data_IF_572483430420
#
_entry.id   IF_572483430420
#
_cell.length_a   1.000
_cell.length_b   1.000
_cell.length_c   1.000
_cell.angle_alpha   90.00
_cell.angle_beta   90.00
_cell.angle_gamma   90.00
#
_symmetry.space_group_name_H-M   'P 1'
#
loop_
_entity.id
_entity.type
_entity.pdbx_description
1 polymer ?
#
# COMPACT_ATOMS: atom_id res chain seq x y z
N UNK A 1 10.33 -27.67 35.55
CA UNK A 1 10.69 -26.73 34.87
C UNK A 1 10.43 -26.49 33.37
N UNK A 2 10.37 -25.40 32.65
CA UNK A 2 9.97 -25.01 31.98
C UNK A 2 8.61 -24.11 31.80
N UNK A 3 8.57 -22.73 32.41
CA UNK A 3 8.06 -21.91 32.13
C UNK A 3 8.43 -21.09 30.58
N UNK A 4 7.53 -21.16 29.90
CA UNK A 4 7.66 -20.32 28.68
C UNK A 4 7.76 -18.60 29.19
N UNK A 5 8.47 -17.96 29.07
CA UNK A 5 8.63 -17.16 29.74
C UNK A 5 8.27 -15.89 28.09
N UNK A 6 6.73 -15.86 27.99
CA UNK A 6 6.63 -14.75 27.30
C UNK A 6 6.86 -13.48 27.24
N UNK A 7 8.13 -13.28 26.74
CA UNK A 7 8.30 -11.62 26.33
C UNK A 7 8.14 -10.73 25.68
N UNK A 8 7.12 -10.28 25.87
CA UNK A 8 6.29 -9.37 24.83
C UNK A 8 7.68 -8.19 24.77
N UNK A 9 8.16 -8.71 23.51
CA UNK A 9 9.54 -7.62 23.30
C UNK A 9 8.86 -6.20 22.86
N UNK A 10 7.72 -5.83 22.38
CA UNK A 10 6.85 -4.41 22.15
C UNK A 10 5.46 -4.68 22.50
N UNK A 11 4.99 -3.87 23.44
CA UNK A 11 3.35 -3.30 23.64
C UNK A 11 3.14 -1.87 22.68
N UNK A 12 2.52 -2.34 22.00
CA UNK A 12 1.85 -1.00 21.24
C UNK A 12 -0.13 -0.69 20.95
N UNK A 13 -0.41 -0.36 21.80
CA UNK A 13 -1.98 0.61 22.22
C UNK A 13 -2.71 1.20 20.87
N UNK A 14 -1.70 1.85 20.04
CA UNK A 14 -2.34 2.82 18.98
C UNK A 14 -1.83 2.01 17.60
N UNK A 15 -1.67 0.99 17.21
CA UNK A 15 -1.66 0.36 15.96
C UNK A 15 -3.02 1.10 15.14
N UNK A 16 -3.93 0.69 15.31
CA UNK A 16 -5.35 1.40 14.87
C UNK A 16 -5.30 2.64 14.38
N UNK A 17 -4.48 3.22 15.00
CA UNK A 17 -4.04 5.05 14.54
C UNK A 17 -3.44 4.87 13.28
N UNK A 18 -2.80 3.95 12.64
CA UNK A 18 -1.51 4.05 11.50
C UNK A 18 -2.58 3.79 10.11
N UNK A 19 -1.96 4.24 9.44
CA UNK A 19 -2.47 4.34 7.74
C UNK A 19 -1.79 3.17 7.06
N UNK A 20 -2.39 2.83 5.91
CA UNK A 20 -2.05 2.19 4.81
C UNK A 20 0.41 2.21 4.81
N UNK A 21 0.51 1.16 4.57
CA UNK A 21 2.44 1.86 3.93
C UNK A 21 1.97 1.90 2.92
N UNK A 22 1.73 3.23 2.07
CA UNK A 22 1.79 3.48 0.99
C UNK A 22 2.99 3.02 -0.02
N UNK A 23 3.76 1.80 0.09
CA UNK A 23 4.63 1.56 -1.43
C UNK A 23 4.45 1.88 -2.33
N UNK A 24 5.68 0.32 -3.35
CA UNK A 24 5.37 0.79 -5.25
C UNK A 24 4.49 -0.62 -4.84
N UNK A 25 3.84 -1.44 -4.63
CA UNK A 25 2.59 -2.87 -4.30
C UNK A 25 1.62 -2.53 -4.47
N UNK A 26 0.88 -1.83 -2.95
CA UNK A 26 -0.34 -1.26 -3.14
C UNK A 26 -1.06 -0.64 -3.88
N UNK A 27 -0.31 0.71 -4.77
CA UNK A 27 -0.69 1.07 -6.02
C UNK A 27 -0.79 0.06 -6.84
N UNK A 28 0.41 -0.54 -7.31
CA UNK A 28 0.49 -1.78 -8.77
C UNK A 28 -1.01 -2.26 -8.84
N UNK A 29 -1.63 -2.44 -7.59
CA UNK A 29 -2.88 -3.73 -6.96
C UNK A 29 -3.89 -2.48 -7.32
N UNK A 30 -3.73 -1.82 -7.11
CA UNK A 30 -5.17 -1.07 -6.77
C UNK A 30 -5.16 0.00 -8.42
N UNK A 31 -4.10 0.03 -9.26
CA UNK A 31 -4.36 0.93 -10.41
C UNK A 31 -5.46 0.22 -11.71
N UNK A 32 -4.75 -1.00 -11.98
CA UNK A 32 -5.46 -1.96 -13.02
C UNK A 32 -6.68 -2.35 -12.65
N UNK A 33 -7.57 -2.09 -11.43
CA UNK A 33 -8.80 -2.04 -10.57
C UNK A 33 -9.95 -0.98 -11.03
N UNK A 34 -8.80 -0.11 -11.34
CA UNK A 34 -9.81 1.40 -11.42
C UNK A 34 -10.15 2.24 -10.14
N UNK A 35 -9.41 1.73 -9.12
CA UNK A 35 -9.34 2.11 -7.68
C UNK A 35 -8.49 3.43 -7.41
N UNK A 36 -7.68 3.48 -8.27
CA UNK A 36 -6.42 4.78 -8.43
C UNK A 36 -6.69 4.78 -9.65
N UNK A 37 -6.51 5.99 -10.25
CA UNK A 37 -6.47 6.74 -12.10
C UNK A 37 -5.53 7.37 -12.15
N UNK A 38 -4.00 7.27 -12.62
CA UNK A 38 -3.15 7.98 -13.02
C UNK A 38 -3.25 8.75 -14.33
N UNK A 39 -2.98 10.34 -14.58
CA UNK A 39 -2.77 10.71 -15.71
C UNK A 39 -2.04 10.05 -16.58
N UNK A 40 -2.91 10.79 -18.00
CA UNK A 40 -1.98 9.94 -19.21
C UNK A 40 -0.55 9.73 -18.99
N UNK A 41 0.28 11.54 -18.51
CA UNK A 41 1.50 11.40 -18.12
C UNK A 41 2.07 10.63 -17.44
N UNK A 42 1.67 10.52 -16.00
CA UNK A 42 2.00 9.62 -15.48
C UNK A 42 2.14 8.09 -15.03
N UNK A 43 0.92 7.84 -16.04
CA UNK A 43 0.84 6.36 -16.62
C UNK A 43 1.50 5.96 -17.71
N UNK A 44 2.52 7.05 -18.77
CA UNK A 44 3.09 6.57 -19.65
C UNK A 44 4.62 6.76 -18.79
N UNK A 45 5.00 7.04 -17.90
CA UNK A 45 6.01 6.98 -17.00
C UNK A 45 6.09 5.64 -16.17
N UNK A 46 4.95 5.58 -15.94
CA UNK A 46 4.82 3.97 -14.80
C UNK A 46 5.19 3.12 -15.88
N UNK A 47 4.62 3.07 -17.13
CA UNK A 47 4.76 1.96 -18.10
C UNK A 47 5.87 1.66 -18.39
N UNK A 48 6.29 3.00 -18.89
CA UNK A 48 7.52 3.14 -19.36
C UNK A 48 8.76 3.09 -18.85
N UNK A 49 8.47 2.64 -17.37
CA UNK A 49 9.47 2.21 -16.01
C UNK A 49 10.48 3.30 -15.92
N UNK A 50 10.24 4.67 -16.15
CA UNK A 50 10.60 5.40 -16.20
C UNK A 50 10.86 6.10 -14.61
N UNK A 51 12.11 6.44 -13.92
CA UNK A 51 12.16 6.98 -12.39
C UNK A 51 11.15 8.40 -12.62
N UNK A 52 10.71 8.56 -11.67
CA UNK A 52 9.55 9.23 -11.02
C UNK A 52 10.57 9.80 -9.44
N UNK A 53 10.97 10.77 -9.82
CA UNK A 53 11.94 11.75 -8.49
C UNK A 53 11.02 11.91 -7.38
N UNK A 54 11.76 10.97 -6.10
CA UNK A 54 11.24 10.79 -4.87
C UNK A 54 11.03 12.78 -4.42
N UNK A 55 9.81 12.11 -3.64
CA UNK A 55 9.14 13.86 -3.49
C UNK A 55 8.84 14.62 -4.02
N UNK A 56 8.79 14.45 -5.67
CA UNK A 56 8.10 14.70 -6.82
C UNK A 56 6.84 15.07 -6.36
N UNK A 57 5.53 15.95 -7.23
CA UNK A 57 4.41 15.69 -7.00
C UNK A 57 3.93 14.53 -7.49
N UNK A 58 4.06 14.10 -8.66
CA UNK A 58 3.53 12.39 -8.98
C UNK A 58 3.87 11.40 -7.82
N UNK A 59 5.13 12.15 -7.51
CA UNK A 59 5.27 10.50 -6.39
C UNK A 59 4.22 10.66 -5.07
N UNK A 60 4.17 12.07 -4.59
CA UNK A 60 3.52 12.24 -3.58
C UNK A 60 2.07 11.70 -4.37
N UNK A 61 1.72 12.03 -5.05
CA UNK A 61 0.02 11.65 -5.65
C UNK A 61 -0.29 10.68 -5.75
N UNK A 62 0.64 9.77 -6.20
CA UNK A 62 0.60 7.95 -6.06
C UNK A 62 0.10 7.66 -4.34
N UNK A 63 1.31 7.66 -3.90
CA UNK A 63 1.37 7.78 -2.17
C UNK A 63 0.16 8.25 -1.57
N UNK A 64 0.05 9.68 -1.49
CA UNK A 64 -1.51 10.12 -0.82
C UNK A 64 -2.90 9.55 -1.48
N UNK A 65 -2.74 9.78 -2.86
CA UNK A 65 -3.88 9.06 -3.68
C UNK A 65 -3.93 6.75 -3.09
N UNK A 66 -2.99 6.39 -2.76
CA UNK A 66 -2.95 4.93 -2.05
C UNK A 66 -3.73 5.25 -0.58
N UNK A 67 -2.60 5.82 0.31
CA UNK A 67 -3.70 6.17 1.41
C UNK A 67 -4.98 6.20 1.49
N UNK A 68 -5.29 7.23 0.88
CA UNK A 68 -6.98 7.69 0.97
C UNK A 68 -7.77 6.44 0.38
N UNK A 69 -7.52 5.73 -1.12
CA UNK A 69 -7.93 4.89 -1.14
C UNK A 69 -8.24 3.65 -0.56
N UNK A 70 -7.00 3.44 0.39
CA UNK A 70 -7.28 2.40 1.09
C UNK A 70 -8.10 2.30 2.77
N UNK A 71 -7.88 3.56 3.01
CA UNK A 71 -9.02 4.12 3.90
C UNK A 71 -10.17 4.20 3.55
N UNK A 72 -10.78 4.65 2.54
CA UNK A 72 -11.85 4.16 2.13
C UNK A 72 -12.50 3.04 1.72
N UNK A 73 -11.64 2.27 1.32
CA UNK A 73 -12.03 0.65 1.40
C UNK A 73 -12.11 -0.06 2.71
N UNK A 74 -11.52 0.27 3.55
CA UNK A 74 -10.97 -0.40 4.93
C UNK A 74 -12.68 0.45 5.57
N UNK A 75 -12.85 1.45 5.64
CA UNK A 75 -13.91 2.44 6.14
C UNK A 75 -15.44 1.36 5.36
N UNK A 76 -15.62 0.95 4.23
CA UNK A 76 -16.21 0.51 3.95
C UNK A 76 -16.92 -0.74 4.08
N UNK A 77 -15.33 -1.70 3.98
CA UNK A 77 -15.63 -2.99 4.56
C UNK A 77 -15.92 -2.92 6.20
N UNK A 78 -15.69 -2.28 7.02
CA UNK A 78 -16.24 -1.98 8.50
C UNK A 78 -17.56 -1.79 8.40
N UNK A 79 -18.08 -1.09 7.14
CA UNK A 79 -19.61 -0.68 7.32
C UNK A 79 -20.30 -2.07 6.66
N UNK A 80 -19.60 -3.20 6.38
CA UNK A 80 -19.91 -4.62 5.96
C UNK A 80 -20.04 -5.34 7.21
N UNK A 81 -19.48 -4.53 8.20
CA UNK A 81 -18.93 -5.63 9.46
C UNK A 81 -18.12 -6.62 9.70
N UNK A 82 -17.13 -6.35 8.70
CA UNK A 82 -15.53 -6.92 8.46
C UNK A 82 -15.06 -6.23 10.13
N UNK A 83 -13.93 -7.23 10.64
CA UNK A 83 -13.48 -6.42 11.77
C UNK A 83 -11.75 -6.95 11.42
N UNK A 84 -10.71 -6.06 10.91
CA UNK A 84 -9.83 -6.01 10.53
C UNK A 84 -9.55 -4.44 10.79
N UNK A 85 -8.18 -4.39 11.07
CA UNK A 85 -7.05 -3.60 11.17
C UNK A 85 -7.12 -2.69 10.01
N UNK A 86 -6.10 -1.12 9.18
CA UNK A 86 -6.05 -0.91 8.34
C UNK A 86 -4.73 -1.41 7.88
N UNK A 87 -3.60 -1.86 8.47
CA UNK A 87 -2.48 -2.34 8.66
C UNK A 87 -2.87 -4.27 7.73
N UNK A 88 -4.17 -4.53 8.25
CA UNK A 88 -4.56 -6.13 8.14
C UNK A 88 -4.62 -6.05 6.47
N UNK A 89 -5.85 -5.02 6.33
CA UNK A 89 -6.04 -4.55 4.58
C UNK A 89 -5.05 -4.24 3.93
N UNK A 90 -3.71 -3.46 4.83
CA UNK A 90 -2.33 -3.52 3.62
C UNK A 90 -1.91 -4.52 3.44
N UNK A 91 -1.52 -5.21 4.66
CA UNK A 91 -1.28 -6.69 4.36
C UNK A 91 -1.51 -7.34 3.49
N UNK A 92 -2.84 -7.84 3.02
CA UNK A 92 -3.71 -8.23 2.20
C UNK A 92 -3.64 -7.78 0.90
N UNK A 93 -3.88 -6.58 0.61
CA UNK A 93 -3.79 -5.81 -0.76
C UNK A 93 -2.16 -6.38 -1.31
N UNK A 94 -1.43 -5.98 -0.42
CA UNK A 94 0.30 -6.31 -0.43
C UNK A 94 0.54 -7.96 -1.44
N UNK A 95 0.09 -9.05 -0.11
CA UNK A 95 0.29 -10.43 -0.87
C UNK A 95 -0.74 -10.70 -2.14
N UNK A 96 -2.24 -10.14 -2.00
CA UNK A 96 -2.67 -10.27 -3.49
C UNK A 96 -1.41 -9.73 -5.07
N UNK A 97 -0.77 -8.96 -4.64
CA UNK A 97 0.24 -7.92 -5.37
C UNK A 97 1.56 -8.96 -5.47
N UNK A 98 2.58 -9.84 -4.34
CA UNK A 98 3.13 -10.63 -4.51
C UNK A 98 3.11 -11.76 -5.40
N UNK A 99 1.86 -12.26 -5.00
CA UNK A 99 1.13 -13.26 -5.16
C UNK A 99 1.06 -13.69 -6.55
N UNK A 100 0.81 -12.16 -7.48
CA UNK A 100 -0.04 -12.47 -8.77
C UNK A 100 1.35 -11.33 -9.50
N UNK A 101 2.76 -10.90 -8.87
CA UNK A 101 3.89 -10.10 -9.67
C UNK A 101 4.14 -10.06 -10.56
N UNK A 102 4.25 -11.41 -11.15
CA UNK A 102 4.92 -11.38 -12.79
C UNK A 102 3.60 -11.37 -13.60
N UNK A 103 2.23 -11.11 -13.49
CA UNK A 103 1.16 -10.77 -14.40
C UNK A 103 1.01 -9.23 -13.76
N UNK A 104 1.10 -8.78 -12.95
CA UNK A 104 1.04 -7.28 -12.65
C UNK A 104 1.77 -6.10 -13.83
N UNK A 105 1.22 -5.19 -14.11
CA UNK A 105 1.24 -4.11 -14.63
C UNK A 105 2.65 -3.26 -14.16
N UNK A 106 3.64 -2.58 -14.86
CA UNK A 106 4.68 -1.96 -14.25
C UNK A 106 4.29 -1.06 -13.38
N UNK A 107 4.91 -0.53 -11.99
CA UNK A 107 4.80 -0.12 -11.01
C UNK A 107 5.76 1.12 -11.08
N UNK A 108 5.62 2.06 -10.26
CA UNK A 108 6.11 3.61 -10.40
C UNK A 108 7.58 3.31 -9.64
N UNK A 109 8.42 3.85 -9.95
CA UNK A 109 9.88 3.47 -9.64
C UNK A 109 10.56 4.79 -9.04
N UNK A 110 10.92 4.93 -7.52
CA UNK A 110 11.46 6.09 -7.07
C UNK A 110 12.62 5.48 -6.71
N UNK A 111 13.45 6.00 -6.39
CA UNK A 111 14.68 6.33 -5.74
C UNK A 111 15.13 6.93 -4.61
N UNK A 112 15.15 6.06 -3.26
CA UNK A 112 15.22 6.90 -2.37
C UNK A 112 15.84 6.20 -1.31
N UNK A 113 16.33 7.12 -0.01
CA UNK A 113 16.67 6.35 1.08
C UNK A 113 16.44 4.91 1.76
N UNK A 114 14.66 5.01 1.69
CA UNK A 114 13.69 4.09 2.23
C UNK A 114 13.57 2.73 1.23
N UNK A 115 14.15 3.04 0.26
CA UNK A 115 13.91 1.39 -0.56
C UNK A 115 14.88 2.14 -2.04
#
# INVERSE_FOLDING_TARGET
MYGLHMAVIALFYDIDQLTTFADYRVPQVLHPEGVIVYSSELAKLVDSKVEIVAGSEMEIEIRAATIQAVEMLHKQMLRQGNHLHVIELDWLLWQIGENNKEDLLPHHRTWSIYY
#
